data_IF_849436667872
#
_entry.id   IF_849436667872
#
_cell.length_a   1.000
_cell.length_b   1.000
_cell.length_c   1.000
_cell.angle_alpha   90.00
_cell.angle_beta   90.00
_cell.angle_gamma   90.00
#
_symmetry.space_group_name_H-M   'P 1'
#
loop_
_entity.id
_entity.type
_entity.pdbx_description
1 polymer ?
#
# COMPACT_ATOMS: atom_id res chain seq x y z
N UNK A 1 15.32 -14.61 -2.05
CA UNK A 1 14.51 -14.54 -0.59
C UNK A 1 14.21 -13.19 -0.54
N UNK A 2 12.68 -12.95 -0.34
CA UNK A 2 11.93 -11.98 -0.36
C UNK A 2 11.55 -11.85 1.23
N UNK A 3 12.16 -10.65 1.46
CA UNK A 3 12.49 -10.27 3.23
C UNK A 3 10.92 -9.59 3.20
N UNK A 4 10.30 -10.03 4.21
CA UNK A 4 8.48 -10.16 4.35
C UNK A 4 8.47 -8.57 5.21
N UNK A 5 8.92 -7.01 4.98
CA UNK A 5 9.08 -5.93 5.67
C UNK A 5 7.37 -5.80 6.30
N UNK A 6 7.02 -6.03 7.52
CA UNK A 6 5.91 -5.49 7.83
C UNK A 6 5.82 -4.21 8.71
N UNK A 7 5.33 -3.17 7.99
CA UNK A 7 5.41 -1.61 8.21
C UNK A 7 4.72 -1.61 9.44
N UNK A 8 5.46 -1.26 10.48
CA UNK A 8 4.52 -0.94 11.61
C UNK A 8 5.54 -0.18 12.57
N UNK A 9 6.20 1.26 11.34
CA UNK A 9 6.66 2.80 11.85
C UNK A 9 5.35 3.63 11.44
N UNK A 10 5.51 4.73 12.15
CA UNK A 10 4.47 5.79 12.28
C UNK A 10 3.68 5.97 10.79
N UNK A 11 2.57 6.13 10.35
CA UNK A 11 2.04 6.24 8.84
C UNK A 11 2.82 6.96 7.92
N UNK A 12 3.29 8.15 8.20
CA UNK A 12 4.46 9.07 7.64
C UNK A 12 5.23 8.07 6.86
N UNK A 13 6.24 7.51 7.76
CA UNK A 13 7.07 6.51 7.46
C UNK A 13 7.07 5.63 6.51
N UNK A 14 6.28 4.99 6.67
CA UNK A 14 5.25 3.86 5.91
C UNK A 14 4.54 4.18 4.94
N UNK A 15 4.00 5.47 4.50
CA UNK A 15 4.14 6.15 3.09
C UNK A 15 4.95 6.16 2.39
N UNK A 16 6.13 6.86 2.98
CA UNK A 16 7.70 7.08 1.98
C UNK A 16 8.15 5.83 1.78
N UNK A 17 8.48 4.80 2.37
CA UNK A 17 9.17 3.47 2.21
C UNK A 17 8.27 2.81 1.17
N UNK A 18 6.72 3.21 0.95
CA UNK A 18 6.13 2.04 0.16
C UNK A 18 6.50 2.73 -1.02
N UNK A 19 6.04 4.29 -1.29
CA UNK A 19 6.35 4.99 -2.50
C UNK A 19 7.65 4.86 -2.97
N UNK A 20 8.93 4.83 -2.06
CA UNK A 20 10.14 5.07 -2.62
C UNK A 20 9.88 3.43 -3.83
N UNK A 21 9.53 2.21 -2.90
CA UNK A 21 9.61 1.28 -3.81
C UNK A 21 8.87 1.07 -5.08
N UNK A 22 7.68 1.54 -4.84
CA UNK A 22 6.66 1.51 -6.20
C UNK A 22 7.24 2.62 -6.78
N UNK A 23 8.23 3.43 -6.42
CA UNK A 23 8.87 4.28 -7.62
C UNK A 23 10.06 3.65 -8.58
N UNK A 24 10.53 3.29 -7.36
CA UNK A 24 11.93 2.66 -7.90
C UNK A 24 12.19 0.95 -8.44
N UNK A 25 10.49 0.10 -8.13
CA UNK A 25 10.39 -1.24 -8.46
C UNK A 25 10.97 -1.35 -10.69
N UNK A 26 10.97 -2.11 -11.04
CA UNK A 26 11.17 -2.42 -12.69
C UNK A 26 9.67 -2.75 -12.65
N UNK A 27 9.23 -3.74 -11.90
CA UNK A 27 7.71 -4.62 -12.00
C UNK A 27 7.19 -4.15 -10.63
N UNK A 28 5.76 -4.32 -10.70
CA UNK A 28 4.77 -4.30 -9.72
C UNK A 28 4.21 -5.79 -10.03
N UNK A 29 4.42 -6.56 -9.02
CA UNK A 29 4.09 -7.85 -8.88
C UNK A 29 2.12 -8.70 -8.36
N UNK A 30 2.23 -7.13 -7.33
CA UNK A 30 0.83 -7.57 -6.84
C UNK A 30 0.75 -6.36 -6.20
N UNK A 31 -0.30 -5.83 -6.14
CA UNK A 31 -0.87 -5.03 -5.30
C UNK A 31 -2.63 -5.28 -4.94
N UNK A 32 -2.76 -4.72 -3.58
CA UNK A 32 -3.86 -5.89 -3.53
C UNK A 32 -4.45 -5.28 -1.96
N UNK A 33 -6.04 -4.76 -1.70
CA UNK A 33 -6.15 -4.65 -0.20
C UNK A 33 -6.90 -6.44 0.06
N UNK A 34 -6.20 -6.34 1.38
CA UNK A 34 -7.33 -7.65 1.92
C UNK A 34 -8.31 -7.09 3.87
N UNK A 35 -9.42 -6.73 3.40
CA UNK A 35 -10.47 -6.51 4.51
C UNK A 35 -10.53 -7.74 5.35
N UNK A 36 -9.51 -7.94 6.61
CA UNK A 36 -9.40 -8.80 7.30
C UNK A 36 -10.44 -8.38 8.77
N UNK A 37 -10.98 -9.34 9.66
CA UNK A 37 -11.99 -9.29 10.55
C UNK A 37 -11.91 -8.06 11.80
N UNK A 38 -10.57 -7.71 11.91
CA UNK A 38 -10.25 -6.66 12.56
C UNK A 38 -8.76 -5.60 12.63
N UNK A 39 -8.45 -5.67 10.97
CA UNK A 39 -8.02 -4.61 10.11
C UNK A 39 -8.24 -4.74 8.50
N UNK A 40 -7.73 -3.59 8.15
CA UNK A 40 -7.01 -3.67 6.40
C UNK A 40 -6.21 -3.71 6.18
N UNK A 41 -5.82 -4.58 5.63
CA UNK A 41 -4.47 -5.05 5.27
C UNK A 41 -3.91 -4.83 3.38
N UNK A 42 -2.91 -3.57 3.36
CA UNK A 42 -2.43 -3.52 1.63
C UNK A 42 -1.11 -4.27 1.79
N UNK A 43 -1.24 -5.09 0.49
CA UNK A 43 -0.24 -6.05 0.41
C UNK A 43 0.62 -5.11 -1.05
N UNK A 44 2.19 -5.14 -0.81
CA UNK A 44 2.81 -4.59 -2.19
C UNK A 44 3.99 -5.71 -2.54
N UNK A 45 3.62 -6.62 -3.54
CA UNK A 45 4.73 -7.44 -4.14
C UNK A 45 5.58 -6.82 -5.11
N UNK A 46 6.72 -6.13 -5.68
CA UNK A 46 7.32 -5.91 -6.70
C UNK A 46 8.67 -7.05 -6.87
N UNK A 47 8.94 -6.78 -7.82
CA UNK A 47 10.39 -7.46 -8.46
C UNK A 47 11.86 -7.47 -6.93
N UNK A 48 11.78 -6.50 -6.73
CA UNK A 48 12.69 -5.90 -5.35
C UNK A 48 12.10 -5.89 -4.21
N UNK A 49 10.98 -6.38 -3.59
CA UNK A 49 10.43 -5.92 -2.18
C UNK A 49 9.35 -6.82 -2.05
N UNK A 50 8.65 -7.56 -0.97
CA UNK A 50 7.31 -7.64 -0.18
C UNK A 50 7.33 -7.34 0.90
N UNK A 51 5.91 -6.68 1.06
CA UNK A 51 5.22 -5.84 2.05
C UNK A 51 4.41 -5.78 2.44
N UNK A 52 3.42 -5.60 3.61
CA UNK A 52 2.42 -5.14 4.46
C UNK A 52 2.37 -4.11 4.73
N UNK A 53 0.98 -3.23 4.76
CA UNK A 53 0.73 -2.53 5.50
C UNK A 53 -0.32 -2.71 6.16
N UNK A 54 -1.00 -2.12 7.43
CA UNK A 54 -1.81 -2.32 8.02
C UNK A 54 -2.73 -0.82 8.66
N UNK A 55 -4.18 -0.86 8.85
CA UNK A 55 -5.11 -0.11 9.40
C UNK A 55 -5.83 -0.95 10.31
N UNK A 56 -6.89 -0.05 10.84
CA UNK A 56 -7.78 -0.73 12.12
C UNK A 56 -8.84 -0.59 11.02
N UNK A 57 -9.21 -0.12 9.84
CA UNK A 57 -10.73 0.31 9.39
C UNK A 57 -10.25 0.74 8.01
N UNK A 58 -11.26 0.65 7.38
CA UNK A 58 -11.03 1.33 5.93
C UNK A 58 -10.77 2.68 5.84
N UNK A 59 -11.25 3.43 6.87
CA UNK A 59 -10.51 5.12 6.50
C UNK A 59 -9.92 5.23 6.65
N UNK A 60 -8.88 4.75 7.69
CA UNK A 60 -7.46 4.63 7.85
C UNK A 60 -6.60 3.77 6.66
N UNK A 61 -7.16 2.85 5.88
CA UNK A 61 -6.82 2.82 4.52
C UNK A 61 -6.75 3.27 3.35
N UNK A 62 -8.29 4.12 3.36
CA UNK A 62 -8.23 5.18 2.46
C UNK A 62 -7.23 6.80 2.55
N UNK A 63 -7.06 6.90 3.66
CA UNK A 63 -6.46 8.20 4.16
C UNK A 63 -4.99 7.60 3.78
N UNK A 64 -4.61 6.40 4.27
CA UNK A 64 -3.08 6.22 3.58
C UNK A 64 -3.29 6.17 2.45
N UNK A 65 -3.77 5.53 1.57
CA UNK A 65 -3.67 5.30 0.05
C UNK A 65 -3.78 6.76 -0.46
N UNK A 66 -4.86 7.51 -0.30
CA UNK A 66 -5.07 9.02 -0.36
C UNK A 66 -3.29 10.06 -0.11
N UNK A 67 -3.18 9.36 0.70
CA UNK A 67 -1.43 10.11 1.09
C UNK A 67 -0.50 9.42 0.27
N UNK A 68 -0.36 7.99 0.01
CA UNK A 68 0.77 7.65 -0.74
C UNK A 68 0.75 7.66 -2.38
N UNK A 69 -0.59 8.23 -2.47
CA UNK A 69 -0.88 8.58 -3.95
C UNK A 69 -0.02 9.97 -4.22
N UNK A 70 -0.02 10.47 -2.83
CA UNK A 70 0.79 11.98 -3.48
C UNK A 70 2.49 11.51 -3.92
N UNK A 71 3.18 10.78 -3.68
CA UNK A 71 4.04 10.09 -3.49
C UNK A 71 5.17 9.30 -4.72
N UNK A 72 3.81 8.69 -4.69
CA UNK A 72 3.86 7.32 -6.65
C UNK A 72 3.84 8.48 -7.44
N UNK A 73 4.77 7.44 -8.61
CA UNK A 73 5.02 8.09 -9.81
C UNK A 73 3.60 7.52 -10.72
N UNK A 74 3.38 6.68 -10.33
CA UNK A 74 2.32 5.69 -11.26
C UNK A 74 1.16 5.81 -10.17
N UNK A 75 0.19 6.66 -10.80
CA UNK A 75 -0.47 7.10 -9.70
C UNK A 75 -1.91 6.08 -10.33
N UNK A 76 -1.93 5.41 -11.41
CA UNK A 76 -3.57 4.88 -11.84
C UNK A 76 -2.99 3.43 -10.49
N UNK A 77 -2.13 3.27 -10.76
CA UNK A 77 -2.62 1.95 -9.50
C UNK A 77 -3.10 2.02 -8.46
N UNK A 78 -2.83 2.72 -7.66
CA UNK A 78 -3.35 3.52 -6.34
C UNK A 78 -4.30 4.49 -6.46
N UNK A 79 -5.18 4.78 -7.77
CA UNK A 79 -6.30 5.33 -7.80
C UNK A 79 -7.26 4.19 -8.34
N UNK A 80 -7.09 3.27 -9.15
CA UNK A 80 -8.07 2.19 -8.82
C UNK A 80 -7.87 1.62 -8.04
N UNK A 81 -7.18 0.92 -6.68
CA UNK A 81 -7.52 0.84 -5.26
C UNK A 81 -8.40 1.69 -4.25
N UNK A 82 -8.35 3.17 -5.19
CA UNK A 82 -9.19 3.98 -4.34
C UNK A 82 -10.84 3.69 -4.74
N UNK A 83 -10.38 3.51 -5.80
CA UNK A 83 -12.03 3.61 -6.35
C UNK A 83 -12.41 2.40 -5.71
N UNK A 84 -11.49 1.07 -5.83
CA UNK A 84 -12.26 -0.27 -5.18
C UNK A 84 -13.11 -0.01 -3.60
N UNK A 85 -12.24 1.19 -2.47
CA UNK A 85 -12.26 1.26 -1.06
C UNK A 85 -13.57 2.40 -1.17
N UNK A 86 -14.03 2.88 -2.12
CA UNK A 86 -15.14 4.00 -2.19
C UNK A 86 -16.41 3.20 -2.54
N UNK A 87 -16.67 1.96 -2.99
CA UNK A 87 -17.68 1.11 -3.78
C UNK A 87 -18.03 0.55 -2.67
N UNK A 88 -18.78 1.18 -1.47
CA UNK A 88 -19.92 -0.07 -0.81
C UNK A 88 -20.79 0.81 -0.93
#
# INVERSE_FOLDING_TARGET
>A
MNTIYKVNQSRGKSVAQIAEILNTCEMLLYLEIENQMNKVVLHVITDSAAMKYTELNKDGMLSFLTKLREYVIRKDDIDDLLEFQGEE
#
